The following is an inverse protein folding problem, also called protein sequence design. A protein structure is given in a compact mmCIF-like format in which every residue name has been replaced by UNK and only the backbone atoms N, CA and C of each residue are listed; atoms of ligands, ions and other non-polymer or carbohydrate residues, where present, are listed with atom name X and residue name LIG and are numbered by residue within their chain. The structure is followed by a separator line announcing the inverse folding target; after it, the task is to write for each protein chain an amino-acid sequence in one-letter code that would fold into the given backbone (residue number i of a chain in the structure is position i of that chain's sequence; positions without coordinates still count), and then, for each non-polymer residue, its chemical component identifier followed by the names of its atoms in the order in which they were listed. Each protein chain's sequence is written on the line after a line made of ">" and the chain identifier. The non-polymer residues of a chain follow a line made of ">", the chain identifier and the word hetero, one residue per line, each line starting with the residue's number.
data_IF_864620228243
#
_entry.id   IF_864620228243
#
_cell.length_a   1.000
_cell.length_b   1.000
_cell.length_c   1.000
_cell.angle_alpha   90.00
_cell.angle_beta   90.00
_cell.angle_gamma   90.00
#
_symmetry.space_group_name_H-M   'P 1'
#
loop_
_entity.id
_entity.type
_entity.pdbx_description
1 polymer ?
#
# COMPACT_ATOMS: atom_id res chain seq x y z
N UNK A 1 33.55 -13.37 15.71
CA UNK A 1 32.53 -12.44 16.46
C UNK A 1 31.42 -11.69 16.18
N UNK A 2 30.25 -12.99 16.41
CA UNK A 2 29.03 -12.31 16.00
C UNK A 2 28.80 -11.05 16.90
N UNK A 3 28.72 -9.38 15.78
CA UNK A 3 28.05 -8.87 16.43
C UNK A 3 26.33 -8.78 15.97
N UNK A 4 25.64 -9.05 17.26
CA UNK A 4 24.41 -9.23 17.60
C UNK A 4 24.37 -7.42 16.70
N UNK A 5 23.78 -7.70 15.68
CA UNK A 5 23.12 -5.65 15.36
C UNK A 5 21.43 -5.56 16.41
N UNK A 6 21.73 -4.84 17.46
CA UNK A 6 20.58 -4.49 18.15
C UNK A 6 19.50 -4.20 17.33
N UNK A 7 18.17 -5.10 16.86
CA UNK A 7 17.37 -4.29 16.17
C UNK A 7 16.52 -2.94 16.92
N UNK A 8 16.46 -2.41 15.57
CA UNK A 8 15.76 -1.02 15.54
C UNK A 8 13.94 -1.12 16.73
N UNK A 9 13.95 -0.62 17.77
CA UNK A 9 12.88 -0.46 18.50
C UNK A 9 12.73 1.30 18.22
N UNK A 10 11.00 1.20 17.70
CA UNK A 10 10.87 3.41 18.12
C UNK A 10 11.16 3.69 18.94
N UNK A 11 12.10 4.18 19.58
CA UNK A 11 12.69 4.99 21.10
C UNK A 11 13.93 4.54 21.29
N UNK A 12 14.46 3.95 21.15
CA UNK A 12 16.08 3.52 21.38
C UNK A 12 17.00 4.22 21.23
N UNK A 13 17.81 4.66 21.64
CA UNK A 13 18.85 5.73 21.56
C UNK A 13 20.17 5.00 20.42
N UNK A 14 19.93 5.63 19.75
CA UNK A 14 21.19 4.82 18.27
C UNK A 14 22.17 6.55 18.18
N UNK A 15 23.05 6.09 18.81
CA UNK A 15 24.41 7.24 18.27
C UNK A 15 24.67 6.44 17.32
N UNK A 16 24.47 7.80 15.78
CA UNK A 16 25.32 7.39 14.70
C UNK A 16 24.42 7.96 13.96
N UNK A 17 24.32 7.53 12.76
CA UNK A 17 23.52 7.86 11.32
C UNK A 17 22.41 6.79 11.43
N UNK A 18 21.40 7.73 11.28
CA UNK A 18 19.76 6.64 11.04
C UNK A 18 19.70 7.52 9.80
N UNK A 19 18.62 5.79 9.26
CA UNK A 19 18.16 6.43 7.65
C UNK A 19 16.94 5.35 7.15
N UNK A 20 16.12 6.11 7.36
CA UNK A 20 14.82 5.61 7.24
C UNK A 20 14.30 5.62 5.56
N UNK A 21 14.22 4.49 5.36
CA UNK A 21 14.17 4.18 3.28
C UNK A 21 12.69 3.38 3.62
N UNK A 22 12.04 2.99 4.64
CA UNK A 22 10.20 2.64 4.75
C UNK A 22 9.60 3.49 4.73
N UNK A 23 8.91 4.14 3.38
CA UNK A 23 8.07 5.35 2.96
C UNK A 23 8.70 6.68 2.90
N UNK A 24 8.83 7.39 3.92
CA UNK A 24 9.20 8.73 3.40
C UNK A 24 11.07 8.77 3.72
N UNK A 25 11.95 9.21 2.58
CA UNK A 25 13.15 9.03 3.00
C UNK A 25 13.60 10.22 4.10
N UNK A 26 14.14 9.56 5.07
CA UNK A 26 14.95 10.86 6.03
C UNK A 26 16.74 10.20 6.54
N UNK A 27 17.54 11.19 6.67
CA UNK A 27 18.75 10.45 7.12
C UNK A 27 19.09 11.31 8.38
N UNK A 28 19.23 11.06 9.40
CA UNK A 28 19.78 11.91 10.31
C UNK A 28 21.07 11.37 10.89
N UNK A 29 21.68 12.35 11.75
CA UNK A 29 23.11 11.88 12.32
C UNK A 29 22.71 12.27 13.89
N UNK A 30 23.08 11.44 14.74
CA UNK A 30 22.64 11.55 15.91
C UNK A 30 21.07 12.07 16.61
N UNK A 31 19.95 12.05 15.92
CA UNK A 31 19.00 12.64 15.69
C UNK A 31 18.55 14.09 15.25
N UNK A 32 19.33 14.74 14.24
CA UNK A 32 19.90 15.76 13.80
C UNK A 32 19.45 15.91 12.29
N UNK A 33 18.51 15.98 11.16
CA UNK A 33 18.23 15.45 10.17
C UNK A 33 19.39 16.15 9.41
N UNK A 34 20.11 15.44 8.27
CA UNK A 34 21.25 15.84 7.91
C UNK A 34 20.83 16.85 7.03
N UNK A 35 21.76 17.87 6.18
CA UNK A 35 21.66 18.46 5.39
C UNK A 35 21.91 18.49 3.80
N UNK A 36 21.93 16.71 3.91
CA UNK A 36 21.45 16.39 2.55
C UNK A 36 20.24 16.30 1.84
N UNK A 37 19.09 16.80 3.11
CA UNK A 37 17.63 16.53 2.57
C UNK A 37 17.02 17.39 2.14
N UNK A 38 17.75 18.47 1.63
CA UNK A 38 17.46 19.60 0.66
C UNK A 38 16.62 19.17 -0.55
N UNK A 39 16.94 18.55 -1.08
CA UNK A 39 17.07 17.98 -2.27
C UNK A 39 16.45 16.40 -2.35
N UNK A 40 15.54 16.28 -1.96
CA UNK A 40 15.38 14.61 -2.37
C UNK A 40 15.37 13.41 -3.04
N UNK A 41 14.90 14.61 -4.73
CA UNK A 41 15.42 13.67 -5.68
C UNK A 41 17.27 13.97 -6.43
N UNK A 42 17.85 14.58 -5.46
CA UNK A 42 19.15 14.66 -6.07
C UNK A 42 20.01 13.57 -5.84
N UNK A 43 20.61 13.77 -7.07
CA UNK A 43 21.68 12.50 -7.45
C UNK A 43 22.62 12.54 -6.64
N UNK A 44 23.00 13.68 -5.49
CA UNK A 44 23.88 13.76 -4.28
C UNK A 44 23.36 12.85 -3.07
N UNK A 45 21.82 13.17 -2.95
CA UNK A 45 21.27 12.09 -1.87
C UNK A 45 21.02 10.23 -2.29
N UNK A 46 20.74 10.55 -3.63
CA UNK A 46 20.39 8.70 -3.70
C UNK A 46 21.97 8.81 -4.04
N UNK A 47 22.93 8.79 -4.42
CA UNK A 47 24.69 8.33 -4.35
C UNK A 47 24.53 7.93 -2.91
N UNK A 48 24.21 9.11 -1.61
CA UNK A 48 24.58 8.15 -0.63
C UNK A 48 23.80 7.67 0.23
N UNK A 49 22.53 7.39 -0.42
CA UNK A 49 21.47 6.45 0.14
C UNK A 49 22.01 4.58 -0.91
N UNK A 50 22.40 4.87 -2.11
CA UNK A 50 22.99 3.68 -2.45
C UNK A 50 24.57 3.05 -1.80
N UNK A 51 25.33 4.36 -1.62
CA UNK A 51 26.62 3.78 -0.98
C UNK A 51 25.78 3.30 0.62
N UNK A 52 25.40 3.93 1.42
CA UNK A 52 24.63 3.25 2.28
C UNK A 52 24.00 1.99 3.03
N UNK A 53 22.99 2.12 1.69
CA UNK A 53 22.45 0.45 1.67
C UNK A 53 23.24 -0.73 1.04
N UNK A 54 24.43 -0.52 0.15
CA UNK A 54 25.15 -1.51 -0.10
C UNK A 54 26.42 -1.47 0.90
N UNK A 55 26.61 -0.78 1.82
CA UNK A 55 27.62 -1.29 2.83
C UNK A 55 28.70 -1.75 2.59
N UNK A 56 29.36 -2.65 3.31
CA UNK A 56 30.67 -3.03 3.17
C UNK A 56 30.97 -3.82 1.55
N UNK A 57 30.00 -3.73 0.52
CA UNK A 57 30.06 -4.93 -0.43
C UNK A 57 30.30 -3.81 -1.33
N UNK A 58 30.15 -2.16 -1.13
CA UNK A 58 29.89 -1.45 -1.89
C UNK A 58 29.26 -1.17 -3.48
N UNK A 59 29.27 -0.79 -4.22
CA UNK A 59 28.73 -0.32 -5.85
C UNK A 59 30.04 -0.83 -6.68
N UNK A 60 29.75 -0.65 -8.17
CA UNK A 60 30.53 -0.74 -8.98
C UNK A 60 30.42 0.59 -9.93
N UNK A 61 31.13 1.38 -10.40
CA UNK A 61 31.26 2.66 -10.82
C UNK A 61 30.24 2.12 -12.02
N UNK A 62 30.14 1.20 -12.83
CA UNK A 62 29.32 0.92 -14.18
C UNK A 62 27.64 0.67 -13.52
N UNK A 63 27.50 0.37 -12.50
CA UNK A 63 25.97 0.06 -11.79
C UNK A 63 25.71 1.30 -11.03
N UNK A 64 26.48 2.15 -10.72
CA UNK A 64 26.25 3.44 -10.02
C UNK A 64 25.69 4.82 -11.33
N UNK A 65 26.29 4.37 -12.31
CA UNK A 65 26.45 5.17 -13.52
C UNK A 65 24.76 4.44 -14.13
N UNK A 66 24.38 3.53 -14.76
CA UNK A 66 23.46 3.01 -14.67
C UNK A 66 22.10 3.51 -13.48
N UNK A 67 22.28 2.90 -12.07
CA UNK A 67 21.54 3.57 -11.26
C UNK A 67 21.25 5.19 -11.29
N UNK A 68 21.91 5.82 -11.82
CA UNK A 68 21.74 7.44 -11.21
C UNK A 68 21.60 8.22 -12.41
N UNK A 69 22.33 7.69 -13.75
CA UNK A 69 22.01 8.21 -15.07
C UNK A 69 21.57 7.32 -16.24
N UNK A 70 21.20 6.09 -15.95
CA UNK A 70 20.47 5.05 -16.82
C UNK A 70 19.57 5.65 -17.70
N UNK A 71 18.83 6.96 -17.62
CA UNK A 71 17.72 7.59 -18.24
C UNK A 71 18.14 8.39 -19.41
N UNK A 72 19.30 7.92 -20.30
CA UNK A 72 19.84 8.84 -20.94
C UNK A 72 19.78 10.61 -21.25
N UNK A 73 19.18 11.30 -20.44
CA UNK A 73 19.75 12.73 -19.95
C UNK A 73 20.56 13.04 -19.78
N UNK A 74 21.43 12.71 -19.72
CA UNK A 74 22.76 13.10 -18.54
C UNK A 74 23.89 12.64 -20.38
N UNK A 75 24.36 13.81 -20.91
CA UNK A 75 25.53 13.51 -22.13
C UNK A 75 27.15 13.16 -21.60
N UNK A 76 27.38 13.52 -19.67
CA UNK A 76 28.60 13.14 -19.30
C UNK A 76 28.24 12.62 -17.86
N UNK A 77 27.55 11.30 -17.87
CA UNK A 77 27.63 10.33 -16.76
C UNK A 77 28.67 10.39 -15.76
N UNK A 78 29.39 9.93 -16.41
CA UNK A 78 31.02 9.76 -15.65
C UNK A 78 31.81 11.00 -15.03
N UNK A 79 31.47 12.39 -15.93
CA UNK A 79 31.69 13.84 -15.07
C UNK A 79 31.10 13.84 -13.93
N UNK A 80 29.56 13.64 -13.98
CA UNK A 80 28.71 14.24 -13.21
C UNK A 80 28.55 12.63 -11.88
N UNK A 81 29.10 11.73 -11.98
CA UNK A 81 28.88 11.19 -10.99
C UNK A 81 30.29 11.71 -10.08
N UNK A 82 31.32 12.01 -10.60
CA UNK A 82 32.65 12.37 -10.09
C UNK A 82 32.30 13.86 -9.15
N UNK A 83 31.46 14.76 -9.68
CA UNK A 83 30.95 15.85 -9.06
C UNK A 83 30.10 15.44 -8.22
N UNK A 84 29.01 14.58 -8.23
CA UNK A 84 28.13 14.11 -6.94
C UNK A 84 29.19 13.56 -5.68
N UNK A 85 30.59 12.77 -6.12
CA UNK A 85 30.85 12.36 -5.01
C UNK A 85 31.81 13.28 -4.32
N UNK A 86 32.24 14.19 -5.58
CA UNK A 86 33.34 15.06 -4.72
C UNK A 86 32.24 16.17 -3.87
N UNK A 87 30.78 16.54 -3.87
CA UNK A 87 29.82 17.35 -3.35
C UNK A 87 29.66 16.51 -2.04
N UNK A 88 29.00 15.63 -2.13
CA UNK A 88 28.89 14.45 -1.26
C UNK A 88 30.15 14.26 0.06
N UNK A 89 31.22 14.10 -0.37
CA UNK A 89 32.28 14.11 0.61
C UNK A 89 32.62 15.54 1.26
N UNK A 90 32.42 16.88 0.55
CA UNK A 90 32.04 18.04 0.89
C UNK A 90 31.03 18.49 1.93
N UNK A 91 29.91 17.85 1.39
CA UNK A 91 28.62 17.74 2.30
C UNK A 91 29.07 17.57 3.78
N UNK A 92 29.98 16.16 3.79
CA UNK A 92 29.54 15.28 5.18
C UNK A 92 30.85 15.52 5.73
N UNK A 93 31.62 16.21 5.20
CA UNK A 93 32.44 17.41 6.52
C UNK A 93 31.63 18.51 7.39
N UNK A 94 30.43 18.92 6.50
CA UNK A 94 29.68 20.11 7.35
C UNK A 94 28.78 19.29 8.25
N UNK A 95 28.24 18.01 8.29
CA UNK A 95 27.01 17.56 9.32
C UNK A 95 27.56 17.43 10.38
N UNK A 96 29.07 17.64 11.02
CA UNK A 96 29.19 17.41 12.17
C UNK A 96 29.80 15.93 12.62
N UNK A 97 30.03 14.78 11.32
CA UNK A 97 30.19 13.45 11.52
C UNK A 97 31.71 13.76 11.97
N UNK A 98 32.87 12.49 12.41
CA UNK A 98 33.73 13.15 12.97
C UNK A 98 35.18 13.06 11.57
N UNK A 99 36.09 14.21 11.86
CA UNK A 99 36.72 13.36 10.20
C UNK A 99 37.60 12.13 10.30
N UNK A 100 36.84 11.91 8.93
CA UNK A 100 37.02 10.51 8.14
C UNK A 100 36.76 10.69 6.51
N UNK A 101 37.54 9.74 5.82
CA UNK A 101 36.87 9.51 4.41
C UNK A 101 36.22 8.50 4.54
N UNK A 102 34.92 9.08 4.19
CA UNK A 102 33.22 8.31 4.43
C UNK A 102 33.33 7.41 3.30
N UNK A 103 33.37 7.95 1.85
CA UNK A 103 33.79 7.32 0.83
C UNK A 103 34.74 7.16 0.17
N UNK A 104 34.81 5.39 0.16
CA UNK A 104 36.29 4.93 -0.59
C UNK A 104 36.06 4.70 -1.62
N UNK A 105 37.48 4.71 -2.67
CA UNK A 105 36.90 4.05 -3.95
C UNK A 105 38.15 3.45 -4.05
N UNK A 106 38.31 2.24 -4.32
CA UNK A 106 39.25 0.97 -4.41
C UNK A 106 38.69 0.19 -5.93
N UNK A 107 39.50 0.13 -7.16
CA UNK A 107 39.53 -0.84 -8.12
C UNK A 107 37.99 -0.51 -9.00
N UNK A 108 37.10 0.99 -9.07
CA UNK A 108 36.57 1.29 -9.80
C UNK A 108 35.39 0.33 -8.47
N UNK A 109 35.06 0.27 -7.51
CA UNK A 109 34.35 -0.19 -6.74
C UNK A 109 34.08 1.23 -5.67
N UNK A 110 32.69 1.68 -5.03
CA UNK A 110 32.44 2.62 -4.24
C UNK A 110 31.93 2.21 -3.45
N UNK A 111 32.68 2.67 -2.02
CA UNK A 111 31.96 2.37 -0.82
C UNK A 111 31.97 3.00 0.47
N UNK A 112 31.19 2.72 1.22
CA UNK A 112 30.57 3.48 2.19
C UNK A 112 31.82 2.92 3.39
N UNK A 113 32.79 3.98 4.23
CA UNK A 113 33.46 3.90 5.57
C UNK A 113 33.02 4.41 6.12
N UNK A 114 32.49 3.67 7.38
CA UNK A 114 31.59 4.21 8.51
C UNK A 114 32.65 5.26 9.72
N UNK A 115 33.97 4.80 9.31
CA UNK A 115 35.10 5.76 10.33
C UNK A 115 34.52 5.63 11.41
N UNK A 116 33.91 3.81 11.91
CA UNK A 116 33.27 3.74 13.82
C UNK A 116 32.25 4.17 13.64
N UNK A 117 31.70 5.22 13.30
CA UNK A 117 30.09 5.48 13.10
C UNK A 117 29.36 4.45 12.85
N UNK A 118 28.43 4.28 13.69
CA UNK A 118 27.00 3.19 13.39
C UNK A 118 26.34 3.54 12.20
N UNK A 119 25.72 2.54 11.37
CA UNK A 119 24.45 3.15 10.52
C UNK A 119 23.42 2.45 10.75
N UNK A 120 22.40 2.51 11.15
CA UNK A 120 21.17 1.90 11.01
C UNK A 120 19.99 2.17 9.92
N UNK A 121 19.97 1.31 9.16
CA UNK A 121 18.63 1.15 8.07
C UNK A 121 17.51 0.48 8.29
N UNK A 122 16.12 1.17 8.53
CA UNK A 122 15.06 0.61 9.00
C UNK A 122 14.78 -0.09 7.82
N UNK A 123 15.06 -0.43 6.41
CA UNK A 123 14.92 -1.65 5.09
C UNK A 123 15.37 -2.74 5.67
N UNK A 124 16.57 -2.67 5.90
CA UNK A 124 17.73 -3.81 6.15
C UNK A 124 17.10 -4.51 7.58
N UNK A 125 17.05 -3.70 8.37
CA UNK A 125 16.19 -4.11 9.91
C UNK A 125 14.91 -4.77 9.44
N UNK A 126 14.04 -4.41 8.73
CA UNK A 126 13.09 -5.11 7.97
C UNK A 126 13.01 -6.72 7.45
N UNK A 127 14.08 -6.40 6.64
CA UNK A 127 14.67 -7.45 5.80
C UNK A 127 15.04 -8.62 6.63
N UNK A 128 16.26 -8.10 7.85
CA UNK A 128 16.48 -9.26 8.46
C UNK A 128 15.60 -9.82 9.47
N UNK A 129 14.94 -9.05 10.24
CA UNK A 129 13.62 -9.48 11.04
C UNK A 129 12.30 -10.23 9.93
N UNK A 130 12.10 -10.14 8.79
CA UNK A 130 10.83 -11.02 7.82
C UNK A 130 11.52 -12.06 7.34
N UNK A 131 12.56 -12.19 7.25
CA UNK A 131 13.35 -13.20 7.16
C UNK A 131 13.70 -14.31 7.99
N UNK A 132 14.00 -13.72 9.30
CA UNK A 132 13.60 -14.31 10.77
C UNK A 132 12.81 -14.69 10.75
N UNK A 133 11.55 -14.14 10.79
CA UNK A 133 10.24 -14.22 11.34
C UNK A 133 9.46 -15.38 10.63
N UNK A 134 9.71 -15.29 9.13
CA UNK A 134 9.32 -16.09 8.17
C UNK A 134 9.91 -17.87 8.34
N UNK A 135 11.03 -18.01 8.72
CA UNK A 135 11.82 -19.19 9.09
C UNK A 135 11.55 -19.59 10.00
N UNK A 136 11.46 -18.45 10.85
CA UNK A 136 10.91 -19.46 12.47
C UNK A 136 9.16 -19.50 13.14
N UNK A 137 8.69 -19.04 12.07
CA UNK A 137 7.03 -19.03 12.08
C UNK A 137 6.78 -18.22 13.37
N UNK A 138 7.55 -17.47 14.03
CA UNK A 138 7.46 -16.78 15.41
C UNK A 138 5.93 -15.36 15.06
N UNK A 139 5.46 -15.40 15.81
CA UNK A 139 4.23 -14.59 15.45
C UNK A 139 4.87 -13.03 16.30
N UNK A 140 5.97 -13.25 16.96
CA UNK A 140 6.12 -11.78 17.82
C UNK A 140 7.36 -10.95 16.88
N UNK A 141 7.83 -11.74 15.79
CA UNK A 141 9.04 -11.28 14.95
C UNK A 141 8.09 -11.31 13.44
N UNK A 142 6.98 -12.04 13.35
CA UNK A 142 6.04 -11.33 12.32
C UNK A 142 5.38 -9.91 12.48
N UNK A 143 5.02 -9.67 13.81
CA UNK A 143 4.18 -8.68 14.22
C UNK A 143 5.35 -7.53 14.25
N UNK A 144 6.46 -7.54 14.75
CA UNK A 144 7.93 -6.76 14.80
C UNK A 144 7.83 -6.30 13.36
N UNK A 145 8.02 -7.16 12.23
CA UNK A 145 8.19 -7.06 10.51
C UNK A 145 7.23 -6.54 9.66
N UNK A 146 6.18 -6.51 10.43
CA UNK A 146 4.85 -5.39 9.62
C UNK A 146 5.17 -4.01 10.35
N UNK A 147 5.31 -4.29 11.72
CA UNK A 147 5.34 -2.63 13.00
C UNK A 147 6.71 -1.90 11.79
N UNK A 148 7.55 -2.55 11.26
CA UNK A 148 8.91 -2.20 10.85
C UNK A 148 8.82 -1.66 9.30
N UNK A 149 7.72 -2.44 8.48
CA UNK A 149 7.25 -1.55 7.32
C UNK A 149 6.75 -0.15 7.03
N UNK A 150 7.15 0.71 7.39
CA UNK A 150 5.83 1.84 6.95
C UNK A 150 5.78 2.34 5.83
N UNK A 151 5.44 1.65 4.94
CA UNK A 151 5.45 1.99 3.22
C UNK A 151 5.97 1.99 2.37
N UNK A 152 5.70 2.10 1.16
CA UNK A 152 6.89 1.91 0.38
C UNK A 152 8.35 2.08 0.36
N UNK A 153 9.28 1.50 -0.28
CA UNK A 153 10.60 1.54 -0.57
C UNK A 153 11.17 3.00 -0.68
N UNK A 154 11.65 3.81 -0.37
CA UNK A 154 11.77 5.01 -1.11
C UNK A 154 10.58 5.72 -1.44
N UNK A 155 9.55 5.88 -1.31
CA UNK A 155 8.51 6.24 -2.03
C UNK A 155 8.76 7.78 -3.01
N UNK A 156 9.46 8.22 -2.40
CA UNK A 156 9.92 9.79 -2.87
C UNK A 156 10.84 9.64 -4.28
N UNK A 157 11.02 8.36 -4.64
CA UNK A 157 12.18 8.09 -5.96
C UNK A 157 11.59 6.91 -6.58
N UNK A 158 10.14 6.44 -6.64
CA UNK A 158 9.66 5.47 -6.58
C UNK A 158 9.64 5.83 -8.64
N UNK A 159 9.97 6.59 -9.46
CA UNK A 159 10.34 7.10 -10.48
C UNK A 159 11.74 6.64 -10.94
N UNK A 160 12.19 6.19 -10.04
CA UNK A 160 14.13 5.29 -10.43
C UNK A 160 13.81 3.69 -10.23
N UNK A 161 13.82 3.43 -11.35
CA UNK A 161 14.28 2.32 -11.77
C UNK A 161 15.19 0.96 -10.89
N UNK A 162 16.21 1.44 -10.19
CA UNK A 162 16.48 0.77 -9.07
C UNK A 162 15.56 0.45 -7.52
N UNK A 163 15.07 1.64 -7.38
CA UNK A 163 14.13 1.87 -6.13
C UNK A 163 12.96 1.06 -6.64
N UNK A 164 12.09 1.04 -7.40
CA UNK A 164 11.15 -0.02 -8.04
C UNK A 164 11.50 -1.36 -8.33
N UNK A 165 12.58 -1.82 -8.72
CA UNK A 165 12.81 -3.22 -8.47
C UNK A 165 12.70 -3.50 -7.12
N UNK A 166 13.28 -2.76 -6.23
CA UNK A 166 13.87 -3.05 -4.79
C UNK A 166 12.53 -2.93 -3.86
N UNK A 167 11.75 -2.18 -4.25
CA UNK A 167 10.58 -1.95 -3.41
C UNK A 167 9.74 -3.08 -3.84
N UNK A 168 9.57 -3.76 -4.77
CA UNK A 168 8.54 -4.68 -5.32
C UNK A 168 9.12 -5.88 -4.03
N UNK A 169 10.28 -5.99 -4.10
CA UNK A 169 10.77 -7.23 -3.29
C UNK A 169 10.58 -7.06 -2.01
N UNK A 170 10.53 -5.72 -1.59
CA UNK A 170 9.97 -5.64 -0.28
C UNK A 170 8.70 -5.55 0.05
N UNK A 171 8.13 -5.22 -0.89
CA UNK A 171 6.10 -5.65 -0.90
C UNK A 171 6.34 -6.51 -0.57
N UNK A 172 6.31 -7.57 -1.83
CA UNK A 172 6.12 -9.18 -1.22
C UNK A 172 6.51 -9.70 -0.52
N UNK A 173 7.68 -9.19 0.63
CA UNK A 173 8.09 -9.98 1.68
C UNK A 173 7.38 -8.89 2.82
N UNK A 174 6.76 -8.21 2.68
CA UNK A 174 5.48 -7.68 3.75
C UNK A 174 4.19 -8.44 3.73
N UNK A 175 3.66 -8.46 2.24
CA UNK A 175 3.22 -9.54 2.04
C UNK A 175 2.77 -10.98 2.98
N UNK A 176 4.17 -11.34 2.45
CA UNK A 176 4.54 -13.09 3.40
C UNK A 176 3.98 -12.91 5.20
N UNK A 177 4.96 -11.72 5.01
CA UNK A 177 4.82 -11.84 7.03
C UNK A 177 3.71 -11.20 7.16
N UNK A 178 2.49 -10.26 6.37
CA UNK A 178 0.99 -10.39 6.75
C UNK A 178 0.17 -11.75 6.71
N UNK A 179 0.70 -12.53 5.34
CA UNK A 179 0.12 -14.03 5.11
C UNK A 179 0.05 -15.07 6.50
N UNK A 180 1.22 -14.85 6.68
CA UNK A 180 1.77 -15.85 7.63
C UNK A 180 1.29 -15.56 9.41
N UNK A 181 1.86 -14.23 9.57
CA UNK A 181 0.93 -13.36 10.74
C UNK A 181 -0.62 -13.52 10.76
N UNK A 182 -1.58 -13.04 9.71
CA UNK A 182 -2.46 -13.62 9.76
C UNK A 182 -3.12 -15.40 10.15
N UNK A 183 -2.67 -16.35 9.05
CA UNK A 183 -2.70 -17.66 9.49
C UNK A 183 -2.73 -18.02 11.15
N UNK A 184 -1.88 -17.55 11.86
CA UNK A 184 -0.93 -17.80 13.06
C UNK A 184 -2.04 -17.54 14.02
N UNK A 185 -2.00 -15.98 13.96
CA UNK A 185 -3.16 -15.40 14.80
C UNK A 185 -4.30 -15.57 14.94
N UNK A 186 -4.96 -16.06 13.63
CA UNK A 186 -6.07 -16.73 13.46
C UNK A 186 -6.61 -18.05 14.35
N UNK A 187 -5.44 -18.38 13.93
CA UNK A 187 -5.42 -20.15 14.62
C UNK A 187 -5.55 -19.78 15.96
N UNK A 188 -4.61 -19.02 16.77
CA UNK A 188 -4.64 -18.72 18.08
C UNK A 188 -5.63 -17.81 18.78
N UNK A 189 -6.77 -17.40 17.41
CA UNK A 189 -7.80 -16.91 18.18
C UNK A 189 -7.54 -15.25 18.66
N UNK A 190 -6.37 -14.60 18.00
CA UNK A 190 -6.16 -13.07 18.61
C UNK A 190 -6.28 -12.26 17.55
N UNK A 191 -8.33 -12.38 17.72
CA UNK A 191 -8.40 -11.36 16.45
C UNK A 191 -8.47 -9.94 16.55
N UNK A 192 -8.24 -9.37 17.99
CA UNK A 192 -7.79 -7.93 18.50
C UNK A 192 -6.34 -7.50 17.92
N UNK A 193 -5.81 -8.42 18.34
CA UNK A 193 -4.19 -7.72 17.47
C UNK A 193 -4.29 -7.47 16.37
N UNK A 194 -4.67 -8.93 15.16
CA UNK A 194 -5.18 -9.66 14.28
C UNK A 194 -5.86 -8.35 13.04
N UNK A 195 -7.29 -7.69 13.86
CA UNK A 195 -7.74 -6.65 13.60
C UNK A 195 -6.84 -5.33 13.30
N UNK A 196 -6.09 -5.28 14.25
CA UNK A 196 -5.19 -3.46 14.43
C UNK A 196 -4.19 -4.15 12.87
N UNK A 197 -3.27 -5.54 13.13
CA UNK A 197 -2.45 -5.21 11.78
C UNK A 197 -3.04 -5.50 10.66
N UNK A 198 -3.91 -5.87 10.11
CA UNK A 198 -4.87 -5.72 9.31
C UNK A 198 -5.83 -4.40 8.62
N UNK A 199 -5.65 -3.70 9.29
CA UNK A 199 -5.88 -1.87 9.60
C UNK A 199 -4.99 -1.54 9.19
N UNK A 200 -3.89 -1.52 9.92
CA UNK A 200 -2.51 -0.79 9.08
C UNK A 200 -2.04 -1.56 7.86
N UNK A 201 -2.52 -2.55 7.34
CA UNK A 201 -2.19 -3.31 6.09
C UNK A 201 -3.17 -2.15 5.34
N UNK A 202 -4.32 -2.37 5.72
CA UNK A 202 -5.34 -1.35 4.81
C UNK A 202 -5.32 -0.04 4.39
N UNK A 203 -4.58 0.58 5.53
CA UNK A 203 -3.88 2.04 5.50
C UNK A 203 -2.67 2.21 4.54
N UNK A 204 -2.00 1.18 4.40
CA UNK A 204 -0.44 1.13 3.29
C UNK A 204 -0.75 0.57 1.93
N UNK A 205 -1.61 -0.20 1.68
CA UNK A 205 -2.53 -0.93 0.85
C UNK A 205 -3.76 -1.21 0.96
N UNK A 206 -4.51 -0.57 -0.37
CA UNK A 206 -6.44 -1.01 0.00
C UNK A 206 -6.72 -1.53 -0.80
N UNK A 207 -5.99 -3.01 -0.82
CA UNK A 207 -5.88 -4.25 -1.39
C UNK A 207 -6.83 -4.99 -1.34
N UNK A 208 -7.49 -5.80 -1.67
CA UNK A 208 -8.97 -7.00 -1.32
C UNK A 208 -8.22 -7.94 -0.40
N UNK A 209 -7.45 -8.08 -0.40
CA UNK A 209 -6.89 -8.83 0.60
C UNK A 209 -6.94 -8.18 1.63
N UNK A 210 -6.24 -7.25 2.23
CA UNK A 210 -6.34 -6.64 3.66
C UNK A 210 -7.50 -6.18 3.78
N UNK A 211 -8.54 -5.62 2.96
CA UNK A 211 -10.12 -5.82 3.47
C UNK A 211 -10.22 -7.30 3.68
N UNK A 212 -10.21 -7.93 3.20
CA UNK A 212 -11.03 -9.64 3.30
C UNK A 212 -10.41 -9.80 4.95
N UNK A 213 -8.98 -9.89 5.42
CA UNK A 213 -8.43 -10.08 6.62
C UNK A 213 -9.17 -8.99 7.56
N UNK A 214 -9.24 -7.93 7.44
CA UNK A 214 -10.20 -7.04 8.55
C UNK A 214 -11.36 -7.40 9.07
N UNK A 215 -12.22 -7.74 7.63
CA UNK A 215 -13.52 -8.04 7.45
C UNK A 215 -13.67 -9.69 8.20
N UNK A 216 -12.47 -10.40 7.86
CA UNK A 216 -12.68 -12.01 8.76
C UNK A 216 -12.56 -11.54 10.22
N UNK A 217 -11.42 -10.75 10.74
CA UNK A 217 -11.46 -10.26 12.59
C UNK A 217 -12.67 -10.04 12.55
N UNK A 218 -13.19 -9.07 12.19
CA UNK A 218 -14.81 -8.53 12.60
C UNK A 218 -15.72 -9.65 12.83
N UNK A 219 -16.07 -10.26 11.80
CA UNK A 219 -17.01 -11.75 11.90
C UNK A 219 -16.67 -12.30 13.12
N UNK A 220 -15.26 -12.92 13.23
CA UNK A 220 -15.11 -14.05 14.34
C UNK A 220 -15.58 -12.86 15.35
N UNK A 221 -14.55 -11.15 15.85
CA UNK A 221 -15.53 -10.60 16.66
C UNK A 221 -16.87 -10.56 17.07
N UNK A 222 -17.88 -11.41 16.09
CA UNK A 222 -19.37 -11.11 15.96
C UNK A 222 -19.87 -9.35 15.66
N UNK A 223 -18.99 -8.38 15.02
CA UNK A 223 -18.91 -7.29 15.00
C UNK A 223 -19.23 -7.26 13.27
N UNK A 224 -20.18 -7.97 12.73
CA UNK A 224 -20.84 -8.09 11.80
C UNK A 224 -21.58 -6.05 11.46
N UNK A 225 -22.18 -5.73 11.92
CA UNK A 225 -22.01 -4.30 11.73
C UNK A 225 -20.87 -3.89 10.69
N UNK A 226 -19.97 -3.56 11.74
CA UNK A 226 -18.50 -3.26 11.32
C UNK A 226 -18.06 -3.77 10.06
N UNK A 227 -17.95 -4.83 9.91
CA UNK A 227 -17.68 -5.86 9.16
C UNK A 227 -18.35 -5.39 7.64
N UNK A 228 -19.62 -4.86 7.71
CA UNK A 228 -20.55 -4.88 6.62
C UNK A 228 -20.17 -3.28 6.17
N UNK A 229 -19.77 -2.66 7.13
CA UNK A 229 -19.44 -1.14 6.84
C UNK A 229 -18.13 -1.06 6.05
N UNK A 230 -17.07 -1.97 6.33
CA UNK A 230 -15.74 -2.34 5.64
C UNK A 230 -16.40 -2.83 3.94
N UNK A 231 -16.81 -3.71 4.13
CA UNK A 231 -17.28 -4.86 3.05
C UNK A 231 -17.96 -3.35 2.05
N UNK A 232 -18.74 -2.60 2.54
CA UNK A 232 -19.06 -1.30 1.83
C UNK A 232 -18.17 -0.08 0.96
N UNK A 233 -17.21 0.05 1.76
CA UNK A 233 -16.56 0.78 1.62
C UNK A 233 -15.65 0.35 0.82
N UNK A 234 -14.81 -0.56 0.75
CA UNK A 234 -14.34 -1.15 -0.35
C UNK A 234 -14.94 -1.62 -1.65
N UNK A 235 -16.16 -2.13 -1.57
CA UNK A 235 -16.78 -2.28 -3.03
C UNK A 235 -17.36 -0.73 -3.66
N UNK A 236 -17.28 0.08 -2.99
CA UNK A 236 -17.40 1.63 -3.50
C UNK A 236 -16.22 1.57 -4.22
N UNK A 237 -15.08 2.03 -3.26
CA UNK A 237 -13.80 1.74 -3.74
C UNK A 237 -13.44 1.08 -5.08
N UNK A 238 -13.47 -0.29 -5.00
CA UNK A 238 -13.05 -0.93 -6.73
C UNK A 238 -14.06 -0.70 -7.73
N UNK A 239 -15.08 -0.73 -7.28
CA UNK A 239 -16.63 -0.79 -7.88
C UNK A 239 -16.40 0.72 -8.50
N UNK A 240 -16.37 1.99 -8.06
CA UNK A 240 -16.49 3.25 -8.53
C UNK A 240 -14.96 3.78 -8.74
N UNK A 241 -13.77 3.28 -8.23
CA UNK A 241 -13.01 3.82 -8.58
C UNK A 241 -11.67 3.18 -9.68
N UNK A 242 -12.27 1.71 -9.73
CA UNK A 242 -11.32 0.81 -10.23
C UNK A 242 -12.07 -0.14 -11.22
N UNK A 243 -13.42 0.40 -12.01
CA UNK A 243 -14.59 -0.01 -12.25
C UNK A 243 -14.39 -1.96 -11.78
N UNK A 244 -14.11 -2.63 -11.43
CA UNK A 244 -13.64 -3.82 -10.89
C UNK A 244 -15.04 -4.33 -9.72
N UNK A 245 -15.62 -5.47 -10.44
CA UNK A 245 -16.16 -6.05 -9.01
C UNK A 245 -16.19 -7.16 -8.23
N UNK A 246 -16.68 -6.74 -6.89
CA UNK A 246 -16.03 -7.73 -6.15
C UNK A 246 -15.74 -9.28 -6.14
N UNK A 247 -15.06 -9.76 -5.44
CA UNK A 247 -14.26 -10.98 -5.73
C UNK A 247 -14.90 -12.21 -5.46
N UNK A 248 -15.59 -13.33 -5.78
CA UNK A 248 -16.51 -14.35 -5.28
C UNK A 248 -16.28 -14.51 -3.70
N UNK A 249 -14.65 -14.46 -3.04
CA UNK A 249 -14.48 -14.30 -1.60
C UNK A 249 -14.82 -13.06 -1.63
N UNK A 250 -15.17 -11.60 -1.62
CA UNK A 250 -15.69 -10.94 -0.82
C UNK A 250 -17.16 -10.70 -0.73
N UNK A 251 -17.85 -11.41 -1.52
CA UNK A 251 -19.02 -11.67 -2.15
C UNK A 251 -19.83 -12.91 -0.96
N UNK A 252 -18.80 -13.95 -1.20
CA UNK A 252 -19.11 -15.01 0.22
C UNK A 252 -19.24 -14.34 2.03
N UNK A 253 -18.19 -13.14 1.80
CA UNK A 253 -18.10 -12.62 3.24
C UNK A 253 -19.37 -11.94 3.58
N UNK A 254 -19.45 -11.24 2.59
CA UNK A 254 -21.12 -10.49 1.82
C UNK A 254 -22.30 -11.49 2.82
N UNK A 255 -22.57 -12.56 2.04
CA UNK A 255 -23.65 -13.31 2.53
C UNK A 255 -23.72 -13.69 3.41
N UNK A 256 -22.82 -14.33 4.03
CA UNK A 256 -22.65 -14.50 5.66
C UNK A 256 -22.41 -13.49 6.90
N UNK A 257 -22.16 -12.13 6.43
CA UNK A 257 -22.50 -11.28 6.84
C UNK A 257 -23.91 -11.24 7.23
N UNK A 258 -24.73 -10.75 5.75
CA UNK A 258 -25.93 -10.54 5.90
C UNK A 258 -26.89 -11.68 6.27
N UNK A 259 -26.63 -12.73 6.50
CA UNK A 259 -27.68 -13.43 7.39
C UNK A 259 -27.14 -13.71 8.96
N UNK A 260 -26.21 -13.07 9.36
CA UNK A 260 -26.00 -12.77 11.17
C UNK A 260 -26.49 -11.24 11.49
N UNK A 261 -26.78 -10.43 10.39
CA UNK A 261 -27.15 -9.39 10.92
C UNK A 261 -28.71 -9.60 11.10
N UNK A 262 -28.95 -9.42 12.64
CA UNK A 262 -30.75 -9.51 13.17
C UNK A 262 -30.80 -8.04 13.09
N UNK A 263 -31.73 -7.68 12.59
CA UNK A 263 -32.83 -6.34 12.34
C UNK A 263 -34.03 -6.53 13.70
N UNK A 264 -33.35 -6.16 14.41
CA UNK A 264 -34.38 -6.39 15.82
C UNK A 264 -35.50 -5.07 15.89
N UNK A 265 -36.25 -4.99 15.03
CA UNK A 265 -37.28 -4.24 15.31
C UNK A 265 -38.55 -4.42 16.23
N UNK A 266 -38.62 -4.32 17.32
CA UNK A 266 -39.72 -4.79 18.02
C UNK A 266 -40.92 -4.87 17.28
N UNK A 267 -41.45 -4.12 16.15
CA UNK A 267 -42.34 -3.68 15.95
C UNK A 267 -42.38 -3.86 14.19
N UNK A 268 -44.17 -4.31 13.46
CA UNK A 268 -43.92 -4.39 12.28
C UNK A 268 -44.22 -3.26 11.95
N UNK A 269 -44.18 -1.96 12.47
CA UNK A 269 -44.74 -0.36 11.96
C UNK A 269 -43.00 -0.04 11.68
N UNK A 270 -41.69 -0.58 12.99
CA UNK A 270 -40.63 -0.39 13.10
C UNK A 270 -39.75 -0.84 11.51
N UNK A 271 -40.04 -1.79 11.68
CA UNK A 271 -40.01 -2.57 10.41
C UNK A 271 -40.64 -2.00 8.55
N UNK A 272 -41.86 -1.75 9.02
CA UNK A 272 -42.13 -0.77 7.66
C UNK A 272 -41.56 0.14 7.06
N UNK A 273 -41.35 1.15 8.35
CA UNK A 273 -40.70 2.53 8.60
C UNK A 273 -38.89 2.42 7.95
N UNK A 274 -38.55 1.34 8.55
CA UNK A 274 -36.81 0.83 7.58
C UNK A 274 -36.81 0.99 6.48
N UNK A 275 -38.29 0.27 6.09
CA UNK A 275 -38.05 -0.12 4.63
C UNK A 275 -38.51 0.96 4.05
N UNK A 276 -38.88 2.20 3.87
CA UNK A 276 -39.48 3.32 3.38
C UNK A 276 -38.05 3.80 3.05
N UNK A 277 -38.03 4.50 1.59
CA UNK A 277 -36.88 5.73 1.48
C UNK A 277 -37.28 7.21 2.21
N UNK A 278 -36.51 7.38 3.31
CA UNK A 278 -36.40 8.22 4.02
C UNK A 278 -36.60 9.34 2.99
N UNK A 279 -36.17 9.96 1.86
CA UNK A 279 -35.81 11.10 1.61
C UNK A 279 -36.52 10.51 0.01
N UNK A 280 -37.54 11.23 -0.75
CA UNK A 280 -38.42 11.01 -1.94
C UNK A 280 -37.28 11.21 -2.99
N UNK A 281 -36.01 10.12 -3.26
CA UNK A 281 -35.55 10.42 -4.37
C UNK A 281 -35.67 10.65 -5.65
N UNK A 282 -36.17 11.35 -6.44
CA UNK A 282 -36.40 11.51 -7.49
C UNK A 282 -35.50 11.34 -8.68
N UNK A 283 -35.29 10.05 -8.67
CA UNK A 283 -34.36 9.55 -9.48
C UNK A 283 -34.26 7.84 -9.66
N UNK A 284 -33.36 7.09 -10.64
CA UNK A 284 -33.60 5.55 -10.98
C UNK A 284 -32.58 5.52 -9.24
N UNK A 285 -32.97 4.41 -8.97
CA UNK A 285 -31.98 3.53 -7.50
C UNK A 285 -30.91 2.91 -7.78
N UNK A 286 -29.65 3.92 -7.43
CA UNK A 286 -28.65 3.62 -7.44
C UNK A 286 -28.18 2.65 -5.75
N UNK A 287 -27.18 1.36 -6.56
CA UNK A 287 -27.13 0.27 -5.30
C UNK A 287 -26.13 -0.43 -5.63
N UNK A 288 -25.13 -0.80 -4.74
CA UNK A 288 -24.20 -1.63 -4.85
C UNK A 288 -23.92 -2.64 -5.53
N UNK A 289 -23.06 -3.23 -6.50
CA UNK A 289 -22.60 -4.24 -6.96
C UNK A 289 -23.54 -5.65 -6.70
N UNK A 290 -23.46 -5.75 -5.33
CA UNK A 290 -23.99 -7.34 -4.61
C UNK A 290 -25.85 -7.00 -4.60
N UNK A 291 -26.15 -5.59 -4.43
CA UNK A 291 -27.82 -5.50 -4.46
C UNK A 291 -28.30 -5.31 -5.94
N UNK A 292 -27.57 -4.78 -6.68
CA UNK A 292 -27.78 -4.67 -8.35
C UNK A 292 -27.87 -6.35 -8.60
N UNK A 293 -26.96 -7.21 -7.91
CA UNK A 293 -27.27 -8.97 -8.62
C UNK A 293 -28.77 -9.41 -8.28
N UNK A 294 -28.84 -8.90 -7.26
CA UNK A 294 -29.95 -9.18 -6.47
C UNK A 294 -31.37 -8.67 -7.27
N UNK A 295 -31.41 -7.03 -7.63
CA UNK A 295 -32.62 -6.25 -7.93
C UNK A 295 -32.23 -7.09 -9.57
N UNK A 296 -31.82 -7.69 -10.01
CA UNK A 296 -31.37 -8.06 -11.42
C UNK A 296 -32.34 -9.92 -11.00
N UNK A 297 -31.64 -10.33 -10.15
CA UNK A 297 -31.92 -11.83 -10.34
C UNK A 297 -34.11 -11.36 -9.93
N UNK A 298 -33.95 -10.62 -9.00
CA UNK A 298 -35.91 -10.01 -8.98
C UNK A 298 -36.49 -9.71 -10.15
N UNK A 299 -36.33 -8.73 -10.57
CA UNK A 299 -36.66 -8.36 -12.24
C UNK A 299 -36.48 -9.21 -13.57
N UNK A 300 -35.41 -10.04 -13.67
CA UNK A 300 -35.67 -11.59 -14.31
C UNK A 300 -36.80 -12.58 -13.49
N UNK A 301 -37.16 -12.72 -12.81
CA UNK A 301 -38.05 -13.49 -11.95
C UNK A 301 -39.50 -12.83 -12.22
N UNK A 302 -39.82 -11.82 -11.91
CA UNK A 302 -41.16 -10.76 -12.23
C UNK A 302 -41.16 -10.55 -13.45
N UNK A 303 -40.37 -10.09 -14.43
CA UNK A 303 -40.17 -10.64 -16.36
C UNK A 303 -40.91 -12.19 -16.49
N UNK A 304 -40.75 -12.77 -16.18
CA UNK A 304 -40.98 -14.00 -16.06
C UNK A 304 -43.36 -14.47 -15.73
N UNK A 305 -43.29 -13.80 -15.15
CA UNK A 305 -44.66 -13.39 -14.66
C UNK A 305 -45.88 -12.51 -15.47
N UNK A 306 -45.02 -11.07 -15.24
CA UNK A 306 -45.44 -10.07 -15.97
C UNK A 306 -45.04 -9.44 -17.10
N UNK A 307 -45.46 -9.73 -18.53
CA UNK A 307 -45.34 -9.60 -19.70
C UNK A 307 -44.59 -8.51 -19.78
N UNK A 308 -43.33 -8.02 -19.08
CA UNK A 308 -42.31 -6.81 -19.66
C UNK A 308 -40.72 -7.36 -19.77
N UNK A 309 -40.03 -6.41 -20.47
CA UNK A 309 -38.56 -7.16 -21.15
C UNK A 309 -37.61 -5.73 -20.11
N UNK A 310 -36.86 -6.62 -19.60
CA UNK A 310 -35.69 -5.75 -19.25
C UNK A 310 -34.68 -5.63 -19.99
N UNK A 311 -33.88 -4.43 -19.93
CA UNK A 311 -32.73 -4.50 -20.74
C UNK A 311 -31.51 -4.50 -19.74
N UNK A 312 -30.37 -5.03 -20.04
CA UNK A 312 -29.37 -4.82 -18.88
C UNK A 312 -28.00 -4.06 -20.05
N UNK A 313 -27.78 -3.09 -19.66
CA UNK A 313 -26.97 -2.02 -19.95
C UNK A 313 -25.36 -2.10 -19.43
N UNK A 314 -24.22 -2.11 -20.11
CA UNK A 314 -23.11 -2.62 -19.90
C UNK A 314 -22.03 -1.34 -20.39
N UNK A 315 -21.48 -0.89 -19.98
CA UNK A 315 -21.05 0.89 -20.05
C UNK A 315 -19.35 0.57 -20.23
N UNK A 316 -18.46 0.32 -21.03
CA UNK A 316 -17.05 0.32 -20.92
C UNK A 316 -16.64 1.83 -21.56
N UNK A 317 -15.38 2.22 -20.39
CA UNK A 317 -14.76 3.29 -20.69
C UNK A 317 -13.62 3.14 -21.77
N UNK A 318 -12.99 3.95 -22.64
CA UNK A 318 -12.44 3.58 -23.77
C UNK A 318 -11.62 5.42 -23.95
N UNK A 319 -9.99 5.00 -24.01
CA UNK A 319 -9.30 6.20 -24.65
C UNK A 319 -10.07 6.91 -25.57
N UNK A 320 -9.69 8.23 -26.11
CA UNK A 320 -9.32 8.77 -27.89
C UNK A 320 -8.67 7.40 -28.82
N UNK A 321 -8.17 6.56 -28.23
CA UNK A 321 -8.07 5.85 -29.44
C UNK A 321 -8.50 4.19 -29.17
N UNK A 322 -9.58 4.12 -28.51
CA UNK A 322 -10.65 2.87 -28.50
C UNK A 322 -10.01 2.07 -27.51
N UNK A 323 -9.28 2.12 -26.75
CA UNK A 323 -8.53 1.28 -25.53
C UNK A 323 -9.75 1.45 -24.43
N UNK A 324 -9.87 0.72 -23.48
CA UNK A 324 -10.68 0.61 -22.05
C UNK A 324 -9.12 1.36 -21.33
N UNK A 325 -9.54 1.70 -20.36
CA UNK A 325 -8.89 3.18 -19.75
C UNK A 325 -8.13 2.46 -18.77
N UNK A 326 -6.81 2.75 -18.52
CA UNK A 326 -6.26 1.68 -17.45
C UNK A 326 -7.14 1.47 -15.74
N UNK A 327 -6.96 0.82 -15.23
CA UNK A 327 -7.25 0.53 -14.05
C UNK A 327 -6.55 1.50 -12.78
N UNK A 328 -6.98 2.36 -12.21
CA UNK A 328 -6.66 3.06 -11.06
C UNK A 328 -6.04 4.25 -11.39
N UNK A 329 -6.18 4.83 -12.79
CA UNK A 329 -5.80 5.85 -13.31
C UNK A 329 -7.07 7.29 -12.60
N UNK A 330 -6.46 8.33 -12.74
CA UNK A 330 -7.23 9.53 -12.36
C UNK A 330 -8.01 9.97 -13.64
N UNK A 331 -8.12 9.53 -14.77
CA UNK A 331 -8.74 9.64 -15.98
C UNK A 331 -10.19 8.72 -15.86
N UNK A 332 -9.62 7.48 -15.37
CA UNK A 332 -11.16 6.48 -15.12
C UNK A 332 -11.81 7.10 -13.82
N UNK A 333 -11.43 7.69 -12.64
CA UNK A 333 -12.02 7.79 -11.77
C UNK A 333 -12.82 9.33 -12.18
N UNK A 334 -12.37 10.01 -13.37
CA UNK A 334 -13.04 11.49 -13.23
C UNK A 334 -14.28 10.93 -14.35
N UNK A 335 -13.85 9.77 -15.33
CA UNK A 335 -14.62 9.28 -16.40
C UNK A 335 -15.87 8.70 -15.64
N UNK A 336 -15.61 7.75 -14.67
CA UNK A 336 -16.18 7.21 -14.18
C UNK A 336 -17.33 7.75 -13.08
N UNK A 337 -17.25 9.09 -12.40
CA UNK A 337 -18.05 9.78 -12.13
C UNK A 337 -19.15 10.44 -12.49
N UNK A 338 -18.13 10.97 -14.01
CA UNK A 338 -19.44 12.06 -14.97
C UNK A 338 -20.06 10.53 -15.49
N UNK A 339 -19.68 9.37 -16.20
CA UNK A 339 -20.64 8.32 -16.18
C UNK A 339 -21.43 8.48 -15.37
N UNK A 340 -21.26 8.30 -13.98
CA UNK A 340 -21.85 7.89 -13.13
C UNK A 340 -23.21 8.88 -12.99
N UNK A 341 -22.97 10.38 -13.11
CA UNK A 341 -24.06 11.62 -12.90
C UNK A 341 -24.81 11.04 -14.46
N UNK A 342 -24.31 10.89 -15.65
CA UNK A 342 -24.77 10.75 -16.57
C UNK A 342 -26.13 9.84 -16.52
N UNK A 343 -25.62 8.59 -16.35
CA UNK A 343 -26.86 7.23 -16.18
C UNK A 343 -27.81 7.96 -14.94
N UNK A 344 -27.58 8.15 -13.90
CA UNK A 344 -28.36 8.51 -13.23
C UNK A 344 -29.17 10.38 -13.75
N UNK A 345 -29.09 10.95 -14.42
CA UNK A 345 -29.84 11.69 -15.26
C UNK A 345 -30.81 11.14 -16.28
N UNK A 346 -30.39 10.32 -16.88
CA UNK A 346 -30.78 9.43 -18.10
C UNK A 346 -31.51 8.72 -17.69
N UNK A 347 -31.82 7.69 -17.13
CA UNK A 347 -32.87 6.82 -16.83
C UNK A 347 -33.74 7.03 -15.65
N UNK A 348 -35.23 5.87 -15.57
CA UNK A 348 -36.01 6.79 -15.06
C UNK A 348 -36.14 6.34 -13.72
N UNK A 349 -36.88 6.87 -12.99
CA UNK A 349 -36.99 6.30 -11.31
C UNK A 349 -37.67 5.20 -11.02
N UNK A 350 -38.14 4.21 -12.10
CA UNK A 350 -37.96 2.63 -11.88
C UNK A 350 -36.17 1.79 -12.28
N UNK A 351 -35.87 2.48 -12.93
CA UNK A 351 -34.51 1.60 -13.41
C UNK A 351 -33.26 2.04 -11.96
N UNK A 352 -32.65 0.55 -12.26
CA UNK A 352 -31.41 0.60 -11.11
C UNK A 352 -30.06 0.52 -12.05
N UNK A 353 -29.25 1.27 -11.22
CA UNK A 353 -27.70 1.17 -11.52
C UNK A 353 -26.87 1.05 -10.33
#
# INVERSE_FOLDING_TARGET
>A
MNTEQDAYVPGMEHEGITVFMMGTVMVEYNRKPMPLMGNPQGKMLQLFLILLYAGDKGVLREELLDMLYGNGENTNPSGSLRAAVFRLRKTLEGCGLPEHEYIRTDSGIYRWDGGGVPVYIDAKDFEITAHKALKQRDESLLKKACGLYQGEFMAQLAGEKWVSIIGVRYQELYFDCLRMAYYIMKDNREYTDLLELASDACDLYPYEECQIMKIDCLMAMKRFKDAMQVYDQAVTQYFEEQGLPPSEKMLERFRTMSGQIRYTSDTLKDIRDSLHERDRVNGPYYCSYPAFIDCYRLLVRMSERIDFTNVLLCCTLLDSKGKPLDTGGELLKAASSKLHEAIGNSIRKGDVF
#
